data_IF_121184675218
#
_entry.id   IF_121184675218
#
_cell.length_a   1.000
_cell.length_b   1.000
_cell.length_c   1.000
_cell.angle_alpha   90.00
_cell.angle_beta   90.00
_cell.angle_gamma   90.00
#
_symmetry.space_group_name_H-M   'P 1'
#
loop_
_entity.id
_entity.type
_entity.pdbx_description
1 polymer ?
#
# COMPACT_ATOMS: atom_id res chain seq x y z
N UNK A 1 10.08 -61.73 -3.03
CA UNK A 1 9.16 -61.48 -2.48
C UNK A 1 8.50 -60.58 -2.27
N UNK A 2 6.87 -61.03 -2.54
CA UNK A 2 5.73 -59.72 -3.15
C UNK A 2 5.79 -59.29 -1.29
N UNK A 3 5.72 -58.35 -0.74
CA UNK A 3 5.08 -57.78 0.20
C UNK A 3 4.31 -57.90 0.33
N UNK A 4 3.55 -58.52 1.27
CA UNK A 4 1.88 -58.59 1.19
C UNK A 4 1.34 -57.49 1.46
N UNK A 5 0.18 -56.78 1.27
CA UNK A 5 -0.21 -55.48 0.96
C UNK A 5 -1.21 -55.83 2.80
N UNK A 6 -0.49 -54.46 3.60
CA UNK A 6 -0.93 -54.15 4.95
C UNK A 6 -2.46 -53.91 4.94
N UNK A 7 -2.94 -54.49 6.20
CA UNK A 7 -4.32 -54.27 6.43
C UNK A 7 -4.84 -53.66 6.25
N UNK A 8 -3.92 -52.15 6.85
CA UNK A 8 -4.04 -50.91 6.56
C UNK A 8 -4.74 -50.03 5.36
N UNK A 9 -4.07 -51.13 4.15
CA UNK A 9 -4.14 -50.70 3.25
C UNK A 9 -5.65 -51.36 2.63
N UNK A 10 -6.61 -51.91 3.20
CA UNK A 10 -7.50 -51.96 2.95
C UNK A 10 -8.90 -51.03 3.67
N UNK A 11 -9.37 -50.40 2.47
CA UNK A 11 -10.47 -49.03 2.87
C UNK A 11 -11.74 -49.46 3.83
N UNK A 12 -12.47 -51.19 3.46
CA UNK A 12 -13.25 -51.84 4.43
C UNK A 12 -12.78 -52.27 5.46
N UNK A 13 -11.47 -52.58 5.79
CA UNK A 13 -11.07 -52.29 7.19
C UNK A 13 -11.03 -51.17 7.59
N UNK A 14 -10.74 -50.22 7.42
CA UNK A 14 -10.79 -49.28 7.83
C UNK A 14 -12.11 -48.34 8.34
N UNK A 15 -12.81 -48.37 7.22
CA UNK A 15 -14.04 -48.46 7.50
C UNK A 15 -14.56 -48.88 8.83
N UNK A 16 -14.11 -50.47 8.68
CA UNK A 16 -15.16 -51.05 9.51
C UNK A 16 -14.47 -50.85 10.68
N UNK A 17 -13.40 -49.94 11.21
CA UNK A 17 -12.67 -49.69 12.48
C UNK A 17 -13.85 -48.43 12.59
N UNK A 18 -13.79 -47.25 11.78
CA UNK A 18 -14.44 -45.82 11.96
C UNK A 18 -15.89 -46.61 12.32
N UNK A 19 -17.27 -47.40 11.86
CA UNK A 19 -18.41 -48.40 12.34
C UNK A 19 -18.22 -48.58 13.76
N UNK A 20 -17.40 -49.44 13.89
CA UNK A 20 -17.13 -50.00 15.55
C UNK A 20 -17.19 -48.89 16.42
N UNK A 21 -16.35 -47.94 16.43
CA UNK A 21 -15.83 -46.75 16.93
C UNK A 21 -16.88 -46.08 17.14
N UNK A 22 -17.97 -45.73 15.96
CA UNK A 22 -18.86 -44.89 16.26
C UNK A 22 -20.29 -45.89 17.01
N UNK A 23 -20.11 -46.82 16.95
CA UNK A 23 -21.25 -47.00 18.08
C UNK A 23 -20.80 -47.20 19.62
N UNK A 24 -19.72 -46.69 19.67
CA UNK A 24 -18.98 -46.74 21.19
C UNK A 24 -19.29 -45.32 21.54
N UNK A 25 -18.71 -44.96 22.91
CA UNK A 25 -19.15 -43.99 23.59
C UNK A 25 -17.98 -42.60 22.85
N UNK A 26 -17.30 -42.96 22.09
CA UNK A 26 -16.19 -41.86 21.12
C UNK A 26 -17.80 -40.91 20.32
N UNK A 27 -18.95 -41.57 20.10
CA UNK A 27 -19.94 -41.08 19.41
C UNK A 27 -19.50 -39.16 20.31
N UNK A 28 -20.31 -39.19 21.37
CA UNK A 28 -20.02 -37.94 22.35
C UNK A 28 -18.91 -36.84 22.23
N UNK A 29 -17.70 -37.44 21.43
CA UNK A 29 -16.60 -36.63 21.13
C UNK A 29 -16.58 -35.96 20.05
N UNK A 30 -15.66 -34.75 20.14
CA UNK A 30 -15.43 -34.07 18.82
C UNK A 30 -15.03 -34.96 17.85
N UNK A 31 -15.42 -34.84 16.66
CA UNK A 31 -15.14 -35.43 15.51
C UNK A 31 -13.51 -35.42 15.11
N UNK A 32 -13.15 -34.42 15.18
CA UNK A 32 -11.54 -34.09 14.92
C UNK A 32 -10.92 -34.80 16.11
N UNK A 33 -11.20 -34.94 17.65
CA UNK A 33 -10.47 -35.87 18.24
C UNK A 33 -10.46 -37.12 18.33
N UNK A 34 -11.17 -37.96 17.93
CA UNK A 34 -11.50 -38.54 16.95
C UNK A 34 -11.00 -39.33 16.05
N UNK A 35 -10.72 -38.86 14.99
CA UNK A 35 -9.82 -38.60 14.25
C UNK A 35 -8.23 -38.60 14.46
N UNK A 36 -7.90 -37.33 15.53
CA UNK A 36 -6.07 -37.33 15.52
C UNK A 36 -6.11 -38.71 16.61
N UNK A 37 -6.80 -39.17 17.35
CA UNK A 37 -6.63 -40.63 18.06
C UNK A 37 -6.48 -41.88 17.02
N UNK A 38 -7.66 -41.79 16.34
CA UNK A 38 -7.36 -43.29 14.89
C UNK A 38 -5.96 -42.60 14.90
N UNK A 39 -5.75 -41.83 13.90
CA UNK A 39 -4.21 -41.58 13.67
C UNK A 39 -3.33 -41.72 14.32
N UNK A 40 -3.11 -41.80 15.56
CA UNK A 40 -2.17 -42.16 16.46
C UNK A 40 -2.28 -43.78 16.28
N UNK A 41 -3.34 -44.85 16.55
CA UNK A 41 -3.54 -45.93 16.67
C UNK A 41 -3.66 -46.61 15.60
N UNK A 42 -3.71 -45.79 14.12
CA UNK A 42 -3.30 -46.92 12.84
C UNK A 42 -2.16 -46.20 12.26
N UNK A 43 -1.43 -45.14 12.61
CA UNK A 43 -0.06 -44.13 12.19
C UNK A 43 -0.70 -43.37 11.10
N UNK A 44 0.59 -43.12 10.26
CA UNK A 44 0.45 -41.88 9.37
C UNK A 44 -0.37 -42.45 7.71
N UNK A 45 -0.56 -43.91 7.58
CA UNK A 45 -1.35 -44.30 6.37
C UNK A 45 -2.57 -44.90 6.63
N UNK A 46 -3.32 -43.63 7.94
CA UNK A 46 -4.68 -44.12 7.95
C UNK A 46 -5.65 -43.81 7.11
N UNK A 47 -6.22 -42.89 6.79
CA UNK A 47 -7.02 -41.76 6.05
C UNK A 47 -6.72 -40.32 5.84
N UNK A 48 -7.13 -40.35 5.18
CA UNK A 48 -7.27 -38.42 5.09
C UNK A 48 -8.75 -37.71 6.06
N UNK A 49 -9.04 -36.74 6.77
CA UNK A 49 -9.55 -36.26 7.49
C UNK A 49 -11.20 -35.86 6.78
N UNK A 50 -11.02 -35.27 5.43
CA UNK A 50 -12.52 -35.42 5.08
C UNK A 50 -13.06 -36.83 4.17
N UNK A 51 -11.84 -37.80 3.95
CA UNK A 51 -12.45 -39.76 4.17
C UNK A 51 -12.96 -40.03 5.70
N UNK A 52 -12.46 -39.52 6.81
CA UNK A 52 -12.61 -39.82 7.85
C UNK A 52 -13.77 -39.73 8.52
N UNK A 53 -14.16 -37.80 8.14
CA UNK A 53 -15.68 -37.16 8.84
C UNK A 53 -16.57 -37.96 7.90
N UNK A 54 -16.32 -37.96 6.80
CA UNK A 54 -17.56 -38.50 5.47
C UNK A 54 -17.74 -39.80 6.87
N UNK A 55 -16.98 -40.84 6.48
CA UNK A 55 -17.59 -42.38 7.15
C UNK A 55 -17.83 -42.31 8.24
N UNK A 56 -17.59 -41.44 9.60
CA UNK A 56 -18.10 -40.75 10.92
C UNK A 56 -18.91 -40.65 10.97
N UNK A 57 -19.56 -39.71 10.00
CA UNK A 57 -20.87 -38.89 10.03
C UNK A 57 -22.10 -39.65 9.81
N UNK A 58 -21.42 -40.47 8.09
CA UNK A 58 -22.47 -41.64 8.23
C UNK A 58 -23.24 -42.34 8.89
N UNK A 59 -22.25 -42.53 10.13
CA UNK A 59 -22.36 -44.32 10.78
C UNK A 59 -23.00 -43.25 12.15
N UNK A 60 -22.51 -42.16 12.17
CA UNK A 60 -23.26 -41.58 13.17
C UNK A 60 -25.04 -41.39 12.92
N UNK A 61 -25.15 -41.25 11.51
CA UNK A 61 -26.63 -40.85 11.62
C UNK A 61 -27.54 -41.90 11.44
N UNK A 62 -26.74 -43.25 11.38
CA UNK A 62 -27.37 -44.59 11.04
C UNK A 62 -27.51 -45.31 10.18
N UNK A 63 -26.06 -44.84 8.94
CA UNK A 63 -26.11 -45.17 7.78
C UNK A 63 -24.85 -46.48 7.90
N UNK A 64 -25.01 -47.45 7.83
CA UNK A 64 -24.35 -48.84 8.64
C UNK A 64 -23.60 -49.20 7.03
N UNK A 65 -23.68 -49.17 5.87
CA UNK A 65 -22.79 -49.51 4.69
C UNK A 65 -21.94 -48.96 4.16
N UNK A 66 -21.29 -49.85 4.59
CA UNK A 66 -19.56 -49.59 4.13
C UNK A 66 -19.45 -49.92 3.05
N UNK A 67 -19.79 -50.14 2.19
CA UNK A 67 -19.54 -50.60 0.79
C UNK A 67 -20.22 -49.30 -0.43
N UNK A 68 -20.75 -48.45 0.40
CA UNK A 68 -21.74 -47.22 -0.20
C UNK A 68 -20.31 -46.49 -0.86
N UNK A 69 -21.09 -46.49 -2.21
CA UNK A 69 -20.45 -45.24 -3.13
C UNK A 69 -20.34 -44.16 -2.93
N UNK A 70 -19.41 -43.32 -2.67
CA UNK A 70 -19.56 -41.86 -2.20
C UNK A 70 -19.43 -41.07 -3.35
N UNK A 71 -19.58 -41.32 -4.69
CA UNK A 71 -19.85 -40.54 -5.80
C UNK A 71 -21.40 -40.96 -6.27
N UNK A 72 -22.13 -41.51 -5.58
CA UNK A 72 -23.71 -41.15 -5.95
C UNK A 72 -24.03 -40.09 -5.17
N UNK A 73 -23.60 -39.19 -3.77
CA UNK A 73 -23.71 -38.18 -3.32
C UNK A 73 -23.17 -36.94 -4.06
N UNK A 74 -24.23 -36.36 -4.05
CA UNK A 74 -23.83 -34.97 -4.37
C UNK A 74 -22.56 -34.07 -4.20
N UNK A 75 -22.27 -33.87 -4.97
CA UNK A 75 -20.29 -33.08 -4.85
C UNK A 75 -20.32 -32.19 -3.38
N UNK A 76 -19.39 -32.46 -3.09
CA UNK A 76 -19.43 -32.03 -1.59
C UNK A 76 -19.51 -30.22 -1.72
N UNK A 77 -20.25 -29.45 -1.06
CA UNK A 77 -20.74 -28.38 -1.16
C UNK A 77 -19.22 -27.71 -0.58
N UNK A 78 -18.34 -26.68 -0.74
CA UNK A 78 -17.69 -25.95 -0.11
C UNK A 78 -17.84 -24.73 0.26
N UNK A 79 -17.28 -23.61 1.11
CA UNK A 79 -17.69 -22.59 1.31
C UNK A 79 -18.03 -21.37 0.12
N UNK A 80 -17.46 -21.90 -0.44
CA UNK A 80 -17.28 -20.96 -1.79
C UNK A 80 -18.57 -21.18 -2.99
N UNK A 81 -19.41 -22.41 -2.78
CA UNK A 81 -20.90 -22.58 -3.33
C UNK A 81 -21.47 -22.12 -2.68
N UNK A 82 -21.62 -21.71 -1.80
CA UNK A 82 -22.81 -20.43 -1.32
C UNK A 82 -22.80 -19.29 -1.76
N UNK A 83 -23.93 -19.01 -1.90
CA UNK A 83 -24.60 -17.68 -2.49
C UNK A 83 -23.96 -16.74 -1.84
N UNK A 84 -23.33 -15.76 -3.00
CA UNK A 84 -22.53 -14.35 -2.20
C UNK A 84 -24.00 -13.98 -1.08
N UNK A 85 -24.85 -13.72 -1.38
CA UNK A 85 -26.11 -13.28 -0.17
C UNK A 85 -25.93 -13.38 0.69
N UNK A 86 -25.82 -14.87 1.07
CA UNK A 86 -26.15 -15.54 2.57
C UNK A 86 -23.89 -15.31 2.76
N UNK A 87 -23.07 -15.40 2.28
CA UNK A 87 -21.64 -14.89 2.76
C UNK A 87 -21.43 -13.53 3.40
N UNK A 88 -22.59 -12.37 2.82
CA UNK A 88 -22.48 -11.31 2.95
C UNK A 88 -23.51 -11.34 4.19
N UNK A 89 -24.21 -11.16 4.71
CA UNK A 89 -25.09 -11.91 5.55
C UNK A 89 -24.40 -12.55 6.94
N UNK A 90 -23.42 -13.48 7.05
CA UNK A 90 -22.66 -13.97 7.61
C UNK A 90 -21.39 -12.67 7.80
N UNK A 91 -20.95 -12.38 6.95
CA UNK A 91 -19.89 -10.96 7.21
C UNK A 91 -20.34 -9.88 8.11
N UNK A 92 -22.09 -9.45 7.64
CA UNK A 92 -22.23 -8.40 8.87
C UNK A 92 -22.04 -8.60 9.98
N UNK A 93 -22.10 -9.75 10.60
CA UNK A 93 -22.18 -10.13 12.29
C UNK A 93 -20.50 -10.40 12.77
N UNK A 94 -19.79 -9.54 11.28
CA UNK A 94 -18.49 -8.85 12.04
C UNK A 94 -18.61 -7.23 12.26
N UNK A 95 -19.51 -6.55 12.17
CA UNK A 95 -19.48 -5.61 12.49
C UNK A 95 -19.71 -4.51 11.79
N UNK A 96 -20.08 -3.18 11.65
CA UNK A 96 -19.62 -2.23 10.51
C UNK A 96 -18.55 -2.33 10.00
N UNK A 97 -18.12 -1.67 8.75
CA UNK A 97 -16.95 -1.53 8.06
C UNK A 97 -16.34 -3.16 8.16
N UNK A 98 -16.37 -4.00 8.02
CA UNK A 98 -16.20 -5.48 8.12
C UNK A 98 -14.95 -5.34 7.19
N UNK A 99 -15.59 -5.12 5.81
CA UNK A 99 -14.96 -4.69 4.55
C UNK A 99 -13.80 -4.76 4.32
N UNK A 100 -13.28 -3.18 4.74
CA UNK A 100 -12.11 -2.45 5.13
C UNK A 100 -11.22 -3.46 6.11
N UNK A 101 -12.10 -3.88 7.43
CA UNK A 101 -10.98 -4.65 8.38
C UNK A 101 -10.33 -5.91 7.71
N UNK A 102 -11.61 -6.53 7.27
CA UNK A 102 -10.97 -7.93 7.07
C UNK A 102 -10.78 -8.52 5.39
N UNK A 103 -10.48 -7.60 4.76
CA UNK A 103 -9.97 -7.78 3.42
C UNK A 103 -9.11 -8.64 2.98
N UNK A 104 -7.88 -8.10 3.49
CA UNK A 104 -6.84 -8.96 3.32
C UNK A 104 -6.84 -10.27 4.16
N UNK A 105 -7.56 -10.49 4.93
CA UNK A 105 -7.56 -11.97 5.78
C UNK A 105 -8.35 -12.38 5.04
N UNK A 106 -9.38 -11.90 4.30
CA UNK A 106 -10.33 -12.88 3.54
C UNK A 106 -9.43 -13.10 1.97
N UNK A 107 -8.55 -12.22 1.30
CA UNK A 107 -7.98 -12.23 0.69
C UNK A 107 -6.99 -13.31 0.84
N UNK A 108 -6.23 -13.65 1.55
CA UNK A 108 -5.77 -15.16 2.13
C UNK A 108 -6.05 -16.46 2.47
N UNK A 109 -7.75 -16.35 2.32
CA UNK A 109 -8.13 -17.77 2.44
C UNK A 109 -8.16 -18.80 1.45
N UNK A 110 -8.37 -18.14 0.66
CA UNK A 110 -8.35 -18.83 -0.87
C UNK A 110 -9.15 -17.90 -2.23
N UNK A 111 -8.72 -18.70 -3.47
CA UNK A 111 -8.93 -17.90 -4.35
C UNK A 111 -10.21 -17.28 -4.62
N UNK A 112 -11.45 -17.99 -4.41
CA UNK A 112 -12.89 -17.18 -4.08
C UNK A 112 -12.86 -16.65 -3.40
N UNK A 113 -12.55 -16.33 -2.25
CA UNK A 113 -12.84 -15.31 -1.46
C UNK A 113 -11.84 -14.34 -1.28
N UNK A 114 -10.74 -14.55 -1.91
CA UNK A 114 -9.96 -13.32 -2.83
C UNK A 114 -10.45 -12.82 -3.58
N UNK A 115 -10.85 -13.16 -4.77
CA UNK A 115 -11.79 -12.53 -6.17
C UNK A 115 -12.88 -12.04 -4.95
N UNK A 116 -13.68 -12.05 -3.92
CA UNK A 116 -14.87 -11.74 -3.05
C UNK A 116 -14.31 -10.15 -2.40
N UNK A 117 -13.05 -10.33 -1.82
CA UNK A 117 -12.78 -9.07 -1.21
C UNK A 117 -12.35 -8.29 -2.43
N UNK A 118 -11.48 -8.80 -3.57
CA UNK A 118 -11.29 -7.69 -4.31
C UNK A 118 -12.11 -7.23 -4.73
N UNK A 119 -13.53 -7.81 -4.79
CA UNK A 119 -15.11 -6.83 -5.31
C UNK A 119 -15.38 -6.23 -4.69
N UNK A 120 -14.81 -6.08 -2.88
CA UNK A 120 -15.75 -4.88 -2.11
C UNK A 120 -14.98 -3.47 -2.81
N UNK A 121 -16.28 -2.56 -2.33
CA UNK A 121 -15.44 -1.10 -2.65
C UNK A 121 -14.55 -0.71 -1.85
N UNK A 122 -13.72 0.07 -2.59
CA UNK A 122 -12.23 0.89 -1.48
C UNK A 122 -12.84 2.13 -1.28
N UNK A 123 -12.91 2.95 -0.14
CA UNK A 123 -12.49 4.34 0.26
C UNK A 123 -11.58 4.71 0.58
N UNK A 124 -9.81 3.87 0.71
CA UNK A 124 -8.84 4.30 1.24
C UNK A 124 -8.54 5.60 0.56
N UNK A 125 -7.96 6.34 1.20
CA UNK A 125 -7.33 7.67 1.30
C UNK A 125 -6.19 8.23 1.00
N UNK A 126 -5.26 7.21 1.71
CA UNK A 126 -4.16 7.34 2.46
C UNK A 126 -3.23 6.03 2.04
N UNK A 127 -2.08 5.76 1.28
CA UNK A 127 -1.68 4.34 1.29
C UNK A 127 0.08 4.66 0.95
N UNK A 128 0.39 3.99 1.98
CA UNK A 128 2.55 4.09 2.00
C UNK A 128 2.74 2.69 2.11
N UNK A 129 3.72 2.71 0.97
CA UNK A 129 4.79 0.95 1.57
C UNK A 129 5.99 1.21 1.68
N UNK A 130 6.90 0.75 2.78
CA UNK A 130 8.05 1.29 3.25
C UNK A 130 8.72 -0.33 3.68
N UNK A 131 10.13 -0.20 3.33
CA UNK A 131 11.05 -1.27 3.88
C UNK A 131 11.04 -1.16 5.29
N UNK A 132 11.00 -2.42 6.51
CA UNK A 132 10.74 -2.69 7.55
C UNK A 132 12.34 -2.98 8.19
N UNK A 133 11.98 -3.37 9.38
CA UNK A 133 12.81 -4.36 9.99
C UNK A 133 13.02 -5.33 9.94
N UNK A 134 14.70 -6.14 9.41
CA UNK A 134 14.98 -7.46 8.92
C UNK A 134 14.35 -7.86 7.29
N UNK A 135 14.08 -6.94 6.68
CA UNK A 135 13.58 -7.37 5.29
C UNK A 135 11.77 -7.32 5.19
N UNK A 136 11.39 -6.92 6.32
CA UNK A 136 9.71 -7.24 5.55
C UNK A 136 9.58 -5.73 5.52
N UNK A 137 8.22 -5.93 4.82
CA UNK A 137 7.38 -4.77 4.09
C UNK A 137 6.39 -4.13 5.39
N UNK A 138 6.51 -3.17 5.26
CA UNK A 138 5.39 -2.41 5.64
C UNK A 138 4.77 -1.16 5.13
N UNK A 139 3.03 -1.95 5.35
CA UNK A 139 1.98 -1.26 3.96
C UNK A 139 1.31 -0.19 5.39
N UNK A 140 1.18 1.03 5.05
CA UNK A 140 0.47 1.65 5.69
C UNK A 140 -0.76 2.16 5.01
N UNK A 141 -1.66 2.11 5.37
CA UNK A 141 -3.20 2.38 5.06
C UNK A 141 -4.35 3.25 6.50
N UNK A 142 -4.32 4.50 5.82
CA UNK A 142 -5.35 5.47 6.60
C UNK A 142 -4.99 5.40 7.74
N UNK A 143 -3.86 5.24 8.30
CA UNK A 143 -3.42 5.44 9.74
C UNK A 143 -3.38 4.15 10.19
N UNK A 144 -3.86 2.95 9.85
CA UNK A 144 -3.72 1.64 10.16
C UNK A 144 -2.19 0.85 9.03
N UNK A 145 -1.92 0.04 10.04
CA UNK A 145 -0.12 -1.31 9.45
C UNK A 145 -0.04 -2.31 9.47
N UNK A 146 0.22 -2.86 8.76
CA UNK A 146 0.18 -3.98 8.19
C UNK A 146 1.35 -4.29 7.72
N UNK A 147 2.61 -5.25 8.54
CA UNK A 147 3.33 -5.94 8.26
C UNK A 147 3.26 -7.38 7.56
N UNK A 148 4.09 -7.49 6.41
CA UNK A 148 4.69 -8.40 5.86
C UNK A 148 5.95 -8.79 5.85
N UNK A 149 6.52 -10.37 6.21
CA UNK A 149 7.56 -11.62 6.08
C UNK A 149 7.47 -11.66 4.08
N UNK A 150 6.52 -12.13 4.17
CA UNK A 150 6.51 -12.43 2.35
C UNK A 150 6.08 -11.05 1.24
N UNK A 151 7.83 -10.83 1.05
CA UNK A 151 7.19 -9.78 -0.34
C UNK A 151 5.89 -9.69 -1.33
N UNK A 152 5.69 -11.01 -1.33
CA UNK A 152 4.97 -11.60 -2.56
C UNK A 152 3.45 -11.49 -1.92
N UNK A 153 3.76 -11.00 -0.79
CA UNK A 153 1.73 -10.47 -0.52
C UNK A 153 2.02 -9.52 0.17
N UNK A 154 2.70 -8.63 0.23
CA UNK A 154 2.85 -7.27 0.05
C UNK A 154 2.53 -6.75 -0.78
N UNK A 155 3.15 -7.25 -1.91
CA UNK A 155 3.28 -7.10 -3.50
C UNK A 155 1.54 -6.90 -3.90
N UNK A 156 1.28 -7.82 -3.75
CA UNK A 156 -0.15 -8.71 -3.65
C UNK A 156 -1.27 -7.65 -3.49
N UNK A 157 -1.28 -7.39 -2.52
CA UNK A 157 -2.50 -6.39 -1.46
C UNK A 157 -2.10 -5.31 -1.93
N UNK A 158 -0.61 -4.56 -1.99
CA UNK A 158 -0.48 -3.22 -2.27
C UNK A 158 -1.35 -2.75 -3.58
N UNK A 159 -0.82 -3.71 -4.89
CA UNK A 159 -1.18 -3.58 -6.19
C UNK A 159 -2.38 -3.84 -5.64
N UNK A 160 -3.70 -4.72 -5.12
CA UNK A 160 -5.07 -5.08 -5.29
C UNK A 160 -5.65 -3.59 -4.68
N UNK A 161 -4.59 -2.56 -3.94
CA UNK A 161 -6.05 -1.41 -3.57
C UNK A 161 -5.77 -0.38 -5.48
N UNK A 162 -4.38 -0.49 -5.74
CA UNK A 162 -4.08 0.40 -6.92
C UNK A 162 -4.75 -0.03 -8.44
N UNK A 163 -5.07 -0.88 -8.52
CA UNK A 163 -5.80 -1.61 -9.26
C UNK A 163 -7.40 -1.54 -9.43
N UNK A 164 -7.67 -1.20 -8.16
CA UNK A 164 -9.51 -0.34 -8.17
C UNK A 164 -9.52 1.01 -8.87
N UNK A 165 -10.43 1.03 -10.12
CA UNK A 165 -10.14 2.07 -11.18
C UNK A 165 -10.93 3.38 -10.76
N UNK A 166 -12.02 3.22 -9.70
CA UNK A 166 -12.76 4.16 -9.21
C UNK A 166 -12.05 4.72 -7.43
N UNK A 167 -10.83 4.10 -7.26
CA UNK A 167 -9.98 4.69 -6.26
C UNK A 167 -9.33 6.20 -6.36
N UNK A 168 -9.84 7.17 -5.90
CA UNK A 168 -9.03 8.52 -5.87
C UNK A 168 -8.35 8.71 -4.75
N UNK A 169 -6.83 8.30 -4.50
CA UNK A 169 -5.60 8.51 -3.17
C UNK A 169 -5.44 10.34 -3.06
N UNK A 170 -5.91 10.62 -1.89
CA UNK A 170 -5.40 11.65 -1.41
C UNK A 170 -3.59 11.92 -1.03
N UNK A 171 -3.16 10.97 -0.84
CA UNK A 171 -2.03 10.72 -0.83
C UNK A 171 -1.48 9.09 -1.06
N UNK A 172 -0.14 9.21 -1.84
CA UNK A 172 0.55 8.15 -1.78
C UNK A 172 2.22 8.15 -1.24
N UNK A 173 2.48 7.16 -0.91
CA UNK A 173 4.14 7.03 -0.59
C UNK A 173 4.55 5.76 -1.45
N UNK A 174 5.50 5.61 -1.93
CA UNK A 174 6.68 4.39 -2.18
C UNK A 174 7.80 4.43 -1.78
N UNK A 175 8.06 4.01 -0.39
CA UNK A 175 9.56 4.26 -0.43
C UNK A 175 10.51 3.49 -1.21
N UNK A 176 11.75 4.51 -1.71
CA UNK A 176 12.97 4.11 -2.34
C UNK A 176 13.92 3.56 -2.01
N UNK A 177 13.78 3.24 -0.36
CA UNK A 177 14.73 1.86 0.01
C UNK A 177 14.36 0.81 -0.12
N UNK A 178 12.89 0.24 -0.39
CA UNK A 178 12.62 -0.74 -0.91
C UNK A 178 13.32 -1.94 -1.84
N UNK A 179 13.28 -3.04 -1.57
CA UNK A 179 14.55 -3.96 -2.58
C UNK A 179 13.98 -3.79 -4.12
N UNK A 180 14.72 -3.55 -4.46
CA UNK A 180 15.21 -3.39 -6.06
C UNK A 180 14.28 -3.92 -7.26
N UNK A 181 14.37 -5.97 -6.21
CA UNK A 181 13.56 -6.71 -7.00
C UNK A 181 12.19 -6.51 -7.11
N UNK A 182 11.58 -6.56 -5.90
CA UNK A 182 10.22 -5.94 -5.42
C UNK A 182 9.57 -4.49 -5.98
N UNK A 183 10.47 -3.96 -6.11
CA UNK A 183 9.85 -2.43 -7.33
C UNK A 183 9.72 -3.03 -8.53
N UNK A 184 10.80 -3.74 -9.25
CA UNK A 184 10.73 -3.88 -10.72
C UNK A 184 9.27 -4.72 -11.00
N UNK A 185 8.87 -5.94 -9.77
CA UNK A 185 8.06 -6.00 -10.35
C UNK A 185 6.37 -5.51 -10.15
N UNK A 186 6.39 -4.72 -9.16
CA UNK A 186 5.74 -3.36 -8.79
C UNK A 186 5.58 -2.55 -10.21
N UNK A 187 6.31 -2.33 -10.65
CA UNK A 187 6.13 -0.94 -12.14
C UNK A 187 5.87 -2.17 -13.31
N UNK A 188 6.35 -3.19 -13.22
CA UNK A 188 6.12 -3.59 -14.32
C UNK A 188 4.92 -4.65 -14.10
N UNK A 189 4.20 -4.99 -13.19
CA UNK A 189 2.54 -4.83 -13.36
C UNK A 189 2.27 -3.81 -13.23
N UNK A 190 2.21 -3.03 -12.99
CA UNK A 190 1.14 -1.68 -13.21
C UNK A 190 1.35 -1.41 -14.61
N UNK A 191 2.62 -1.52 -15.00
CA UNK A 191 2.63 -0.95 -16.55
C UNK A 191 2.22 -1.97 -17.56
N UNK A 192 1.58 -3.77 -17.10
CA UNK A 192 1.17 -4.32 -17.87
C UNK A 192 -0.01 -4.32 -17.59
N UNK A 193 -0.69 -4.06 -16.60
CA UNK A 193 -2.05 -3.35 -16.83
C UNK A 193 -2.59 -2.02 -17.22
N UNK A 194 -1.92 -1.25 -17.89
CA UNK A 194 -2.04 -0.01 -18.06
C UNK A 194 -2.32 1.04 -17.04
N UNK A 195 -2.21 1.05 -16.01
CA UNK A 195 -2.92 1.83 -14.65
C UNK A 195 -2.15 2.79 -14.59
N UNK A 196 -3.16 3.60 -14.44
CA UNK A 196 -3.01 5.39 -14.48
C UNK A 196 -3.58 5.84 -12.74
N UNK A 197 -2.43 6.03 -11.83
CA UNK A 197 -3.04 6.14 -10.49
C UNK A 197 -3.19 7.91 -10.07
N UNK A 198 -4.74 8.24 -9.68
CA UNK A 198 -5.79 9.18 -9.29
C UNK A 198 -4.76 9.49 -8.14
N UNK A 199 -4.16 10.60 -7.96
CA UNK A 199 -3.62 10.59 -6.71
C UNK A 199 -3.53 12.14 -6.47
N UNK A 200 -4.15 13.12 -5.28
CA UNK A 200 -3.95 14.27 -4.64
C UNK A 200 -1.91 14.42 -4.20
N UNK A 201 -2.03 14.15 -3.97
CA UNK A 201 -0.23 14.48 -3.21
C UNK A 201 0.47 12.85 -3.44
N UNK A 202 1.79 13.58 -3.68
CA UNK A 202 2.67 12.23 -4.11
C UNK A 202 3.64 12.64 -3.48
N UNK A 203 4.36 11.48 -2.80
CA UNK A 203 5.89 11.99 -2.14
C UNK A 203 6.79 11.00 -3.24
N UNK A 204 7.19 12.27 -3.87
CA UNK A 204 8.76 11.67 -5.22
C UNK A 204 10.13 12.09 -4.23
N UNK A 205 10.75 11.53 -5.12
CA UNK A 205 12.44 11.82 -4.60
C UNK A 205 13.50 12.51 -5.54
N UNK A 206 14.17 12.94 -4.78
CA UNK A 206 15.22 14.02 -5.63
C UNK A 206 16.30 13.62 -6.37
N UNK A 207 16.51 12.21 -5.94
CA UNK A 207 17.74 11.39 -6.86
C UNK A 207 16.55 10.88 -7.98
N UNK A 208 17.31 10.27 -8.61
CA UNK A 208 16.81 9.70 -9.83
C UNK A 208 16.92 8.34 -10.44
N UNK A 209 16.31 7.67 -10.43
CA UNK A 209 16.48 6.07 -10.56
C UNK A 209 15.70 5.51 -11.72
N UNK A 210 16.11 4.79 -12.60
CA UNK A 210 15.28 4.64 -13.74
C UNK A 210 13.86 3.86 -13.53
N UNK A 211 13.70 3.23 -11.93
CA UNK A 211 13.22 2.72 -11.73
C UNK A 211 11.64 4.22 -11.12
N UNK A 212 12.38 4.80 -10.63
CA UNK A 212 11.78 6.13 -9.93
C UNK A 212 11.03 7.02 -10.89
N UNK A 213 11.66 6.85 -12.34
CA UNK A 213 11.22 7.65 -13.33
C UNK A 213 9.89 6.78 -13.99
N UNK A 214 10.11 5.11 -13.81
CA UNK A 214 8.70 4.56 -14.00
C UNK A 214 7.62 4.58 -13.17
N UNK A 215 7.99 4.74 -12.32
CA UNK A 215 6.89 4.59 -11.15
C UNK A 215 6.16 6.31 -11.23
N UNK A 216 7.03 7.25 -11.18
CA UNK A 216 6.44 8.77 -11.96
C UNK A 216 5.49 8.78 -13.07
N UNK A 217 5.86 8.25 -13.92
CA UNK A 217 5.10 7.95 -15.39
C UNK A 217 3.91 7.13 -14.92
N UNK A 218 3.73 6.48 -13.31
CA UNK A 218 2.09 5.94 -12.87
C UNK A 218 1.41 6.66 -13.02
N UNK A 219 1.48 7.99 -12.24
CA UNK A 219 0.40 9.16 -12.03
C UNK A 219 -0.41 9.39 -13.14
N UNK A 220 -0.89 9.78 -12.53
CA UNK A 220 -2.41 10.90 -13.43
C UNK A 220 -1.87 12.19 -13.16
N UNK A 221 -1.29 12.85 -14.08
CA UNK A 221 -0.44 14.16 -14.17
C UNK A 221 -1.53 15.35 -13.76
N UNK A 222 -3.00 15.17 -14.05
CA UNK A 222 -3.58 16.27 -13.94
C UNK A 222 -4.13 16.35 -12.60
N UNK A 223 -4.31 15.18 -11.86
CA UNK A 223 -4.87 15.11 -10.50
C UNK A 223 -4.10 15.54 -9.48
N UNK A 224 -2.68 15.42 -9.67
CA UNK A 224 -1.86 16.14 -8.46
C UNK A 224 -1.60 17.18 -8.23
N UNK A 225 -2.09 17.36 -7.24
CA UNK A 225 -1.88 18.86 -6.45
C UNK A 225 -1.00 19.58 -6.29
N UNK A 226 -0.32 18.31 -4.86
CA UNK A 226 0.71 19.10 -4.29
C UNK A 226 1.79 17.53 -4.87
N UNK A 227 3.24 17.90 -4.85
CA UNK A 227 4.70 17.00 -4.61
C UNK A 227 5.30 16.93 -2.48
N UNK A 228 5.25 16.15 -2.67
CA UNK A 228 6.26 16.26 -1.24
C UNK A 228 7.72 15.21 -1.42
N UNK A 229 9.40 15.97 -1.21
CA UNK A 229 10.13 15.70 -1.35
C UNK A 229 11.03 15.96 0.10
N UNK A 230 11.63 14.05 0.09
CA UNK A 230 12.69 14.71 1.30
C UNK A 230 14.50 14.37 0.78
N UNK A 231 14.79 15.16 1.27
CA UNK A 231 16.51 15.09 1.22
C UNK A 231 16.86 16.60 2.01
N UNK A 232 18.36 16.49 1.33
CA UNK A 232 19.12 17.52 1.42
C UNK A 232 18.63 19.01 1.02
N UNK A 233 19.50 20.03 1.80
CA UNK A 233 19.11 21.73 0.90
C UNK A 233 19.92 21.04 -0.06
N UNK A 234 20.73 20.62 -0.74
CA UNK A 234 21.64 20.80 -2.15
C UNK A 234 20.81 20.30 -2.83
N UNK A 235 20.39 18.77 -2.55
CA UNK A 235 19.09 18.48 -3.40
C UNK A 235 17.89 19.28 -4.04
N UNK A 236 17.94 19.72 -3.15
CA UNK A 236 16.75 20.83 -3.67
C UNK A 236 17.29 22.32 -4.20
N UNK A 237 18.65 22.41 -3.99
CA UNK A 237 18.86 23.53 -5.03
C UNK A 237 18.75 22.85 -6.09
N UNK A 238 19.73 21.76 -6.42
CA UNK A 238 20.07 21.24 -7.61
C UNK A 238 18.38 21.18 -8.66
N UNK A 239 17.44 20.37 -7.90
CA UNK A 239 16.17 20.36 -8.70
C UNK A 239 15.36 21.63 -9.18
N UNK A 240 15.57 22.52 -8.31
CA UNK A 240 15.06 24.17 -8.22
C UNK A 240 16.04 24.50 -9.72
N UNK A 241 17.25 24.78 -9.39
CA UNK A 241 17.81 25.24 -10.39
C UNK A 241 17.37 24.49 -12.01
N UNK A 242 17.21 23.24 -12.07
CA UNK A 242 16.85 22.28 -13.03
C UNK A 242 15.68 22.81 -13.65
N UNK A 243 14.70 23.18 -12.63
CA UNK A 243 13.22 23.15 -12.96
C UNK A 243 13.07 24.57 -13.77
N UNK A 244 13.91 25.45 -13.07
CA UNK A 244 14.01 26.99 -14.42
C UNK A 244 14.85 26.89 -15.04
N UNK A 245 15.47 25.98 -15.23
CA UNK A 245 16.59 26.00 -16.98
C UNK A 245 15.56 25.28 -17.78
N UNK A 246 15.11 26.60 -18.96
CA UNK A 246 14.09 26.21 -20.34
C UNK A 246 14.96 25.61 -21.20
N UNK A 247 16.29 24.74 -20.89
CA UNK A 247 17.03 24.02 -21.88
C UNK A 247 16.95 23.00 -21.27
N UNK A 248 17.08 21.52 -22.08
CA UNK A 248 16.45 19.84 -22.42
C UNK A 248 17.96 19.13 -21.62
N UNK A 249 18.88 19.97 -21.40
CA UNK A 249 19.74 19.48 -20.95
C UNK A 249 20.63 18.21 -20.02
N UNK A 250 19.66 18.13 -19.28
CA UNK A 250 19.70 17.17 -17.90
C UNK A 250 18.79 16.17 -17.80
N UNK A 251 18.97 15.03 -18.61
CA UNK A 251 18.29 14.07 -18.25
C UNK A 251 17.66 13.55 -16.64
N UNK A 252 18.73 13.76 -15.75
CA UNK A 252 18.55 13.55 -14.55
C UNK A 252 16.87 14.18 -13.71
N UNK A 253 16.27 14.91 -14.49
CA UNK A 253 15.00 15.47 -13.49
C UNK A 253 13.95 15.63 -14.75
N UNK A 254 14.32 15.07 -16.03
CA UNK A 254 12.63 15.11 -17.25
C UNK A 254 11.68 14.58 -16.77
N UNK A 255 11.74 13.30 -15.89
CA UNK A 255 10.16 12.89 -15.27
C UNK A 255 9.98 13.38 -14.93
N UNK A 256 10.00 14.28 -13.60
CA UNK A 256 9.57 15.35 -12.41
C UNK A 256 9.27 16.74 -13.66
N UNK A 257 10.03 17.09 -14.51
CA UNK A 257 8.95 18.19 -15.81
C UNK A 257 7.68 17.70 -16.27
N UNK A 258 7.46 16.53 -16.83
CA UNK A 258 5.99 16.12 -16.76
C UNK A 258 5.20 16.01 -16.24
N UNK A 259 5.08 15.98 -14.78
CA UNK A 259 4.33 16.34 -13.91
C UNK A 259 3.80 17.60 -13.53
N UNK A 260 4.56 18.77 -14.24
CA UNK A 260 3.65 20.19 -14.11
C UNK A 260 3.89 20.43 -12.35
N UNK A 261 4.44 19.98 -11.81
CA UNK A 261 4.35 20.53 -10.03
C UNK A 261 3.75 21.83 -9.88
N UNK A 262 3.35 22.74 -9.25
CA UNK A 262 2.88 24.20 -9.06
C UNK A 262 2.88 23.86 -7.05
N UNK A 263 2.74 23.42 -6.70
CA UNK A 263 2.88 23.20 -5.13
C UNK A 263 4.12 21.97 -4.60
N UNK A 264 4.75 22.23 -4.01
CA UNK A 264 6.18 21.53 -3.76
C UNK A 264 6.16 21.64 -1.91
N UNK A 265 6.34 20.50 -1.32
CA UNK A 265 7.10 20.59 0.49
C UNK A 265 8.18 19.65 -0.03
N UNK A 266 9.38 20.79 0.69
CA UNK A 266 10.50 20.13 0.85
C UNK A 266 10.85 19.72 2.13
N UNK A 267 11.77 18.68 2.85
CA UNK A 267 11.59 18.53 4.13
C UNK A 267 13.31 17.92 3.85
N UNK A 268 14.29 18.46 4.55
CA UNK A 268 15.20 18.40 5.00
C UNK A 268 15.49 18.72 6.61
N UNK A 269 16.97 17.71 6.85
CA UNK A 269 17.28 18.42 7.98
C UNK A 269 17.74 19.38 8.92
N UNK A 270 19.13 19.98 7.73
CA UNK A 270 19.16 20.89 7.87
C UNK A 270 19.09 22.60 7.10
N UNK A 271 18.84 23.76 7.23
CA UNK A 271 19.09 25.02 6.43
C UNK A 271 20.01 26.08 6.86
N UNK A 272 21.28 25.78 6.00
CA UNK A 272 22.33 26.58 6.57
C UNK A 272 22.25 27.76 5.80
N UNK A 273 22.43 28.96 5.89
CA UNK A 273 22.01 30.38 5.87
C UNK A 273 22.20 30.69 4.24
N UNK A 274 23.10 30.08 3.56
CA UNK A 274 23.78 30.13 2.33
C UNK A 274 22.57 29.11 1.20
N UNK A 275 22.64 28.43 1.57
CA UNK A 275 21.61 27.31 0.89
C UNK A 275 20.05 27.76 0.96
N UNK A 276 19.78 28.20 2.06
CA UNK A 276 18.48 28.54 2.57
C UNK A 276 18.10 30.08 1.49
N UNK A 277 19.27 30.71 1.76
CA UNK A 277 19.26 32.12 0.81
C UNK A 277 18.95 31.85 -0.98
N UNK A 278 19.54 30.65 -1.24
CA UNK A 278 19.44 30.75 -2.45
C UNK A 278 18.32 29.65 -3.05
N UNK A 279 17.84 28.70 -2.07
CA UNK A 279 16.41 28.50 -1.87
C UNK A 279 15.36 29.12 -2.81
N UNK A 280 15.55 30.45 -1.50
CA UNK A 280 14.32 31.58 -1.98
C UNK A 280 14.59 32.06 -3.24
N UNK A 281 16.09 32.56 -3.80
CA UNK A 281 16.18 33.34 -4.94
C UNK A 281 15.54 32.41 -5.99
N UNK A 282 16.03 31.02 -6.29
CA UNK A 282 15.35 29.89 -7.09
C UNK A 282 13.69 29.92 -6.88
N UNK A 283 12.95 30.24 -6.04
CA UNK A 283 11.81 30.07 -5.89
C UNK A 283 11.12 31.32 -6.72
N UNK A 284 11.78 32.70 -6.18
CA UNK A 284 11.35 33.77 -6.85
C UNK A 284 11.63 33.84 -8.42
N UNK A 285 12.44 32.97 -9.15
CA UNK A 285 12.88 33.09 -10.40
C UNK A 285 11.40 31.80 -10.98
N UNK A 286 10.64 30.75 -10.45
CA UNK A 286 10.23 29.95 -10.66
C UNK A 286 9.03 30.49 -11.26
N UNK A 287 8.93 30.04 -12.37
CA UNK A 287 7.62 30.85 -13.19
C UNK A 287 6.38 30.25 -13.07
N UNK A 288 5.99 29.53 -12.59
CA UNK A 288 4.37 28.72 -12.53
C UNK A 288 4.30 28.30 -10.68
N UNK A 289 5.42 28.58 -9.68
CA UNK A 289 5.02 28.25 -8.72
C UNK A 289 3.93 28.94 -8.11
N UNK A 290 2.66 28.40 -7.32
CA UNK A 290 1.87 28.31 -6.44
C UNK A 290 2.11 28.20 -4.99
N UNK A 291 2.91 27.66 -4.79
CA UNK A 291 3.24 27.04 -3.20
C UNK A 291 4.37 26.32 -3.13
N UNK A 292 5.36 26.70 -2.28
CA UNK A 292 6.40 25.61 -1.81
C UNK A 292 6.74 26.26 -0.36
N UNK A 293 6.44 25.19 0.06
CA UNK A 293 7.44 25.04 1.63
C UNK A 293 8.81 24.07 1.73
N UNK A 294 9.35 24.84 2.52
CA UNK A 294 10.37 23.96 2.81
C UNK A 294 11.16 23.86 4.91
N UNK A 295 10.71 22.90 4.63
CA UNK A 295 11.47 22.77 5.95
C UNK A 295 12.76 22.12 6.51
N UNK A 296 12.90 22.72 7.63
CA UNK A 296 14.35 22.09 8.28
C UNK A 296 14.78 23.08 9.39
N UNK A 297 15.97 22.37 10.39
CA UNK A 297 16.68 23.31 11.21
C UNK A 297 17.07 24.72 11.06
N UNK A 298 16.88 25.61 10.72
CA UNK A 298 17.33 26.85 10.31
C UNK A 298 18.62 27.24 11.22
N UNK A 299 19.70 27.51 10.83
CA UNK A 299 20.96 27.68 11.54
C UNK A 299 21.04 28.89 11.64
N UNK A 300 20.69 29.49 11.44
CA UNK A 300 20.62 31.40 10.99
C UNK A 300 19.42 32.03 10.85
N UNK A 301 19.14 31.99 11.49
CA UNK A 301 16.75 32.52 11.39
C UNK A 301 16.78 34.24 11.14
N UNK A 302 17.66 34.70 12.08
CA UNK A 302 17.94 36.06 11.58
C UNK A 302 18.75 36.86 10.82
N UNK A 303 19.66 36.33 10.45
CA UNK A 303 20.91 36.63 9.15
C UNK A 303 20.09 36.31 7.78
N UNK A 304 19.17 35.03 7.72
CA UNK A 304 18.10 35.02 6.31
C UNK A 304 17.33 36.20 5.86
N UNK A 305 16.24 36.69 7.32
CA UNK A 305 15.97 37.44 6.96
C UNK A 305 16.32 38.80 6.82
N UNK A 306 17.51 39.10 6.86
CA UNK A 306 18.07 40.31 6.80
C UNK A 306 18.66 40.13 5.22
N UNK A 307 18.86 38.77 4.55
CA UNK A 307 19.47 38.13 3.10
C UNK A 307 18.47 38.35 2.07
N UNK A 308 16.76 37.98 2.71
CA UNK A 308 15.47 38.27 1.94
C UNK A 308 15.52 39.64 1.50
N UNK A 309 15.86 40.29 2.83
CA UNK A 309 15.29 41.76 2.42
C UNK A 309 15.86 42.61 1.52
N UNK A 310 16.92 41.65 0.94
CA UNK A 310 18.16 42.33 -0.23
C UNK A 310 17.63 42.12 -1.07
N UNK A 311 16.72 41.17 -1.52
CA UNK A 311 15.99 40.72 -2.70
C UNK A 311 14.91 41.95 -3.36
N UNK A 312 14.68 42.66 -2.82
CA UNK A 312 13.78 44.23 -3.34
C UNK A 312 12.15 44.09 -2.02
N UNK A 313 12.37 42.93 -1.67
CA UNK A 313 11.14 41.92 -0.62
C UNK A 313 10.92 43.44 -0.12
N UNK A 314 9.51 43.82 0.12
CA UNK A 314 8.83 44.31 1.19
C UNK A 314 8.45 43.80 2.19
N UNK A 315 8.15 44.69 3.29
CA UNK A 315 8.06 43.75 4.60
C UNK A 315 6.01 43.92 4.85
N UNK A 316 5.44 42.84 5.15
CA UNK A 316 4.21 43.02 5.50
C UNK A 316 4.20 44.26 6.77
N UNK A 317 3.08 45.34 6.54
CA UNK A 317 3.34 46.15 7.50
C UNK A 317 2.97 45.61 9.18
N UNK A 318 2.34 44.61 9.33
CA UNK A 318 2.06 43.93 10.59
C UNK A 318 2.74 42.81 10.70
N UNK A 319 3.65 42.29 10.23
CA UNK A 319 4.62 41.39 10.60
C UNK A 319 6.20 41.06 10.05
N UNK A 320 6.82 41.15 10.80
CA UNK A 320 8.21 41.26 10.46
C UNK A 320 8.80 39.58 9.69
N UNK A 321 7.89 38.72 9.82
CA UNK A 321 8.36 37.25 9.70
C UNK A 321 7.62 36.90 7.89
N UNK A 322 7.22 37.88 7.03
CA UNK A 322 6.22 37.93 6.16
C UNK A 322 7.05 39.08 4.85
N UNK A 323 6.81 38.68 4.30
CA UNK A 323 7.55 39.48 2.72
C UNK A 323 7.08 39.23 1.90
N UNK A 324 6.66 40.27 0.62
CA UNK A 324 6.00 40.42 -0.61
C UNK A 324 7.16 40.59 -1.78
N UNK A 325 7.40 39.95 -2.72
CA UNK A 325 8.05 40.69 -3.54
C UNK A 325 7.28 40.13 -4.93
N UNK A 326 7.48 41.20 -5.53
CA UNK A 326 6.43 41.50 -6.93
C UNK A 326 6.79 40.74 -7.78
N UNK A 327 5.90 39.98 -8.65
CA UNK A 327 6.36 39.50 -9.55
C UNK A 327 6.53 40.00 -11.21
N UNK A 328 7.26 40.39 -11.63
CA UNK A 328 7.29 41.10 -13.12
C UNK A 328 6.60 40.94 -13.52
N UNK A 329 6.01 41.80 -14.51
CA UNK A 329 4.54 41.63 -15.72
C UNK A 329 3.56 41.31 -14.74
N UNK A 330 3.40 40.61 -13.68
CA UNK A 330 1.92 40.14 -13.16
C UNK A 330 1.80 40.83 -12.21
N UNK A 331 -0.27 40.83 -11.64
CA UNK A 331 -1.07 41.33 -11.25
C UNK A 331 -0.50 40.69 -9.82
N UNK A 332 0.26 39.27 -9.35
CA UNK A 332 0.91 38.69 -8.25
C UNK A 332 1.69 39.39 -7.74
N UNK A 333 1.93 38.52 -6.73
CA UNK A 333 3.04 38.75 -5.98
C UNK A 333 3.35 37.57 -5.23
N UNK A 334 4.47 36.94 -4.60
CA UNK A 334 5.00 36.20 -4.07
C UNK A 334 4.98 36.56 -2.59
N UNK A 335 4.13 36.04 -1.55
CA UNK A 335 4.44 35.97 -0.35
C UNK A 335 5.21 35.01 0.15
N UNK A 336 6.62 35.32 1.05
CA UNK A 336 7.49 34.50 1.45
C UNK A 336 7.57 34.82 3.32
N UNK A 337 7.56 33.57 4.12
CA UNK A 337 6.86 33.72 5.33
C UNK A 337 8.04 32.94 6.11
N UNK A 338 8.74 33.38 7.20
CA UNK A 338 10.03 32.78 7.71
C UNK A 338 9.74 32.25 8.89
N UNK A 339 10.07 30.92 9.25
CA UNK A 339 9.60 30.17 10.55
C UNK A 339 11.20 29.81 11.14
N UNK A 340 10.63 29.68 12.35
CA UNK A 340 11.91 28.64 12.92
C UNK A 340 12.21 27.33 12.58
N UNK A 341 11.75 26.80 11.63
CA UNK A 341 11.72 25.49 11.23
C UNK A 341 12.09 25.74 10.03
N UNK A 342 12.11 26.62 8.59
CA UNK A 342 11.94 26.85 7.59
C UNK A 342 11.31 27.94 6.64
N UNK A 343 10.60 27.95 5.77
CA UNK A 343 9.77 29.23 5.25
C UNK A 343 9.33 28.22 4.25
N UNK A 344 7.77 29.36 3.93
CA UNK A 344 7.19 29.40 2.33
C UNK A 344 7.01 29.80 2.06
N UNK A 345 6.78 29.88 0.60
CA UNK A 345 6.30 30.89 -0.96
C UNK A 345 5.63 30.57 -1.32
N UNK A 346 4.44 31.94 -1.18
CA UNK A 346 3.35 31.44 -2.12
C UNK A 346 2.71 32.63 -2.88
N UNK A 347 2.34 31.90 -3.87
CA UNK A 347 1.80 32.97 -4.82
C UNK A 347 0.14 33.49 -4.72
N UNK A 348 0.18 35.33 -4.59
CA UNK A 348 -1.01 35.10 -4.01
C UNK A 348 -1.48 36.08 -5.36
N UNK A 349 -2.50 36.92 -5.51
CA UNK A 349 -3.40 37.59 -6.30
C UNK A 349 -2.67 38.82 -5.77
N UNK A 350 -2.45 40.31 -6.23
CA UNK A 350 -2.97 41.70 -5.37
C UNK A 350 -3.94 41.89 -5.22
N UNK A 351 -4.78 41.94 -4.08
CA UNK A 351 -5.98 42.48 -3.41
C UNK A 351 -6.36 43.52 -4.16
N UNK A 352 -7.14 43.49 -5.21
CA UNK A 352 -7.69 44.95 -5.92
C UNK A 352 -7.89 45.93 -4.68
#
# INVERSE_FOLDING_TARGET
MTEKPSILENPKFLRSCILYESLGDWKYCKVYDVYADMCRRFNDNFMDYPEFEFWWLRFLAGNFDIDYDRNQDPKYRTITDMPIQIFDKICENLGEGYQEKYRFVFRHVCKSFRALADSWAQNFRSVSIESGYRDQISMFIDGGTRYYVEKNRALSDFLSILTDPDLKLYNIQIDSHLDKQFLERFVLKLESLKIKIHVENVHLEMEETEIQKRIAALYQVETIEKAHFKGSQFQIIQFLDEMIKNQAENPKFQHLRKLKILKMEFQCDSLFLRESTKIVQYLLRFPDLKYCRVTGKVTSFKKLKERIEQFGVRRADNNPDIFHYPIPKSADFLKIQIFKNGFEVERNPKST
#
